data_IF_237473574275
#
_entry.id   IF_237473574275
#
_cell.length_a   1.000
_cell.length_b   1.000
_cell.length_c   1.000
_cell.angle_alpha   90.00
_cell.angle_beta   90.00
_cell.angle_gamma   90.00
#
_symmetry.space_group_name_H-M   'P 1'
#
loop_
_entity.id
_entity.type
_entity.pdbx_description
1 polymer ?
#
# COMPACT_ATOMS: atom_id res chain seq x y z
N UNK A 1 18.82 -4.62 10.53
CA UNK A 1 19.06 -5.32 8.67
C UNK A 1 17.68 -5.49 8.44
N UNK A 2 17.15 -6.73 9.29
CA UNK A 2 15.57 -7.00 8.59
C UNK A 2 14.88 -5.91 8.28
N UNK A 3 14.35 -5.35 9.42
CA UNK A 3 13.52 -4.33 9.73
C UNK A 3 14.36 -2.68 8.88
N UNK A 4 15.22 -2.68 8.21
CA UNK A 4 15.82 -1.72 7.35
C UNK A 4 15.35 -1.96 5.86
N UNK A 5 15.53 -3.02 5.31
CA UNK A 5 15.31 -4.06 4.29
C UNK A 5 13.53 -3.67 4.55
N UNK A 6 13.24 -3.67 5.03
CA UNK A 6 10.88 -3.28 5.02
C UNK A 6 10.96 -1.83 5.17
N UNK A 7 11.74 -1.26 6.01
CA UNK A 7 11.89 0.47 5.92
C UNK A 7 11.66 0.97 4.80
N UNK A 8 13.24 0.16 3.44
CA UNK A 8 13.66 0.49 2.43
C UNK A 8 11.90 0.30 1.40
N UNK A 9 11.30 -0.82 1.65
CA UNK A 9 10.57 -1.37 0.91
C UNK A 9 9.16 -0.36 1.43
N UNK A 10 9.07 0.18 2.09
CA UNK A 10 7.82 1.00 2.58
C UNK A 10 7.91 2.16 1.43
N UNK A 11 9.43 2.90 1.87
CA UNK A 11 9.59 4.25 0.74
C UNK A 11 9.45 3.77 -0.45
N UNK A 12 9.89 3.14 -1.12
CA UNK A 12 9.63 2.64 -2.45
C UNK A 12 8.25 2.34 -3.29
N UNK A 13 7.72 1.62 -1.98
CA UNK A 13 5.92 2.10 -1.79
C UNK A 13 5.21 2.77 -2.29
N UNK A 14 5.55 3.59 -1.47
CA UNK A 14 4.83 5.13 -0.75
C UNK A 14 5.44 5.79 -2.26
N UNK A 15 6.71 5.62 -2.89
CA UNK A 15 7.24 6.44 -4.34
C UNK A 15 6.35 5.93 -5.60
N UNK A 16 6.43 4.53 -5.30
CA UNK A 16 5.23 4.01 -6.54
C UNK A 16 3.49 4.23 -6.40
N UNK A 17 2.70 5.42 -5.03
CA UNK A 17 2.14 5.67 -5.14
C UNK A 17 1.94 7.08 -5.32
N UNK A 18 3.45 7.50 -4.80
CA UNK A 18 3.35 8.92 -5.42
C UNK A 18 4.01 9.48 -6.70
N UNK A 19 4.23 8.59 -7.48
CA UNK A 19 4.62 8.48 -9.03
C UNK A 19 3.68 8.54 -10.00
N UNK A 20 2.35 8.58 -9.61
CA UNK A 20 1.32 8.68 -10.00
C UNK A 20 0.94 7.92 -11.72
N UNK A 21 1.57 6.98 -12.08
CA UNK A 21 1.06 6.43 -13.33
C UNK A 21 -0.47 6.08 -13.48
N UNK A 22 -0.48 5.47 -12.83
CA UNK A 22 -2.32 4.82 -13.07
C UNK A 22 -2.77 4.64 -11.67
N UNK A 23 -4.11 4.68 -11.49
CA UNK A 23 -4.63 4.46 -10.34
C UNK A 23 -4.36 2.58 -9.64
N UNK A 24 -4.48 1.55 -11.12
CA UNK A 24 -4.07 0.66 -10.67
C UNK A 24 -2.70 0.10 -10.08
N UNK A 25 -1.60 1.29 -10.19
CA UNK A 25 -0.32 0.68 -9.92
C UNK A 25 0.00 1.57 -8.87
N UNK A 26 -0.84 2.37 -8.56
CA UNK A 26 -0.86 3.33 -6.74
C UNK A 26 -1.50 2.24 -5.88
N UNK A 27 -2.53 1.58 -6.39
CA UNK A 27 -3.51 0.48 -5.31
C UNK A 27 -2.44 -0.92 -4.97
N UNK A 28 -1.52 -1.41 -6.12
CA UNK A 28 -0.56 -2.16 -5.64
C UNK A 28 0.76 -1.42 -4.88
N UNK A 29 0.91 -0.23 -5.01
CA UNK A 29 1.91 0.55 -4.06
C UNK A 29 1.71 0.87 -2.84
N UNK A 30 0.32 0.73 -2.76
CA UNK A 30 -0.70 0.98 -1.54
C UNK A 30 -0.77 -0.27 -0.49
N UNK A 31 -0.95 -1.54 -1.16
CA UNK A 31 -0.97 -2.76 -0.83
C UNK A 31 0.28 -3.15 -0.45
N UNK A 32 1.38 -2.84 -1.14
CA UNK A 32 2.82 -3.10 -0.65
C UNK A 32 3.59 -2.90 0.33
N UNK A 33 3.27 -0.96 0.57
CA UNK A 33 3.48 -0.47 1.95
C UNK A 33 2.69 -0.79 2.97
N UNK A 34 1.69 -1.07 2.88
CA UNK A 34 0.78 -1.29 4.17
C UNK A 34 0.96 -2.79 4.83
N UNK A 35 1.58 -3.79 3.57
CA UNK A 35 1.98 -5.30 4.19
C UNK A 35 3.61 -4.54 4.74
N UNK A 36 4.52 -4.37 4.12
CA UNK A 36 5.49 -3.41 4.86
C UNK A 36 5.52 -2.97 6.15
N UNK A 37 5.08 -2.09 6.39
CA UNK A 37 4.66 -1.27 7.71
C UNK A 37 3.75 -2.54 8.57
N UNK A 38 2.84 -2.90 8.26
CA UNK A 38 2.63 -4.27 9.07
C UNK A 38 3.91 -5.03 9.88
N UNK A 39 4.75 -5.55 8.99
CA UNK A 39 5.60 -6.85 9.45
C UNK A 39 6.40 -5.80 10.32
N UNK A 40 6.77 -4.48 9.89
CA UNK A 40 7.61 -3.92 10.68
C UNK A 40 7.22 -2.98 12.38
N UNK A 41 5.78 -3.14 11.94
CA UNK A 41 5.24 -2.81 13.68
C UNK A 41 5.07 -4.45 14.35
N UNK A 42 4.98 -5.76 14.14
CA UNK A 42 4.81 -6.74 14.21
C UNK A 42 6.39 -6.87 15.02
N UNK A 43 7.56 -6.45 14.64
CA UNK A 43 8.45 -6.40 14.85
C UNK A 43 9.12 -5.83 16.19
N UNK A 44 8.57 -4.41 16.12
CA UNK A 44 8.24 -3.74 17.50
C UNK A 44 7.03 -3.74 18.28
N UNK A 45 6.59 -5.18 18.25
CA UNK A 45 5.49 -5.64 19.35
C UNK A 45 4.33 -4.98 19.42
N UNK A 46 3.96 -4.21 18.36
CA UNK A 46 2.56 -3.30 18.53
C UNK A 46 1.83 -4.03 17.59
N UNK A 47 2.12 -5.18 17.59
CA UNK A 47 0.90 -6.09 16.74
C UNK A 47 -0.56 -5.65 16.64
N UNK A 48 -1.17 -5.11 17.91
CA UNK A 48 -2.66 -4.72 17.90
C UNK A 48 -2.75 -3.52 16.52
N UNK A 49 -2.04 -2.55 16.64
CA UNK A 49 -1.92 -1.85 15.86
C UNK A 49 -1.63 -1.81 14.16
N UNK A 50 -0.56 -2.86 14.21
CA UNK A 50 -0.70 -3.69 12.79
C UNK A 50 -1.58 -4.54 12.21
N UNK A 51 -2.19 -4.69 12.94
CA UNK A 51 -3.58 -5.12 12.62
C UNK A 51 -5.28 -4.18 11.74
N UNK A 52 -5.16 -3.37 12.95
CA UNK A 52 -5.56 -2.06 12.65
C UNK A 52 -5.70 -1.59 11.60
N UNK A 53 -4.15 -1.35 11.27
CA UNK A 53 -3.81 -0.63 9.78
C UNK A 53 -3.85 -2.20 8.96
N UNK A 54 -3.92 -3.16 8.89
CA UNK A 54 -4.07 -3.90 8.26
C UNK A 54 -5.64 -3.85 7.61
N UNK A 55 -6.39 -3.91 8.44
CA UNK A 55 -8.16 -3.80 8.34
C UNK A 55 -8.28 -2.65 7.26
N UNK A 56 -7.99 -1.21 8.25
CA UNK A 56 -8.38 -0.36 7.58
C UNK A 56 -7.70 0.34 5.80
N UNK A 57 -6.36 -0.36 5.68
CA UNK A 57 -5.84 0.11 4.68
C UNK A 57 -6.14 -0.61 3.65
N UNK A 58 -6.36 -2.34 4.16
CA UNK A 58 -5.95 -2.87 2.88
C UNK A 58 -8.10 -3.26 2.73
N UNK A 59 -8.92 -3.45 3.76
CA UNK A 59 -10.06 -3.53 3.84
C UNK A 59 -11.11 -2.15 3.18
N UNK A 60 -10.69 -1.22 3.50
CA UNK A 60 -11.38 0.51 3.76
C UNK A 60 -10.62 0.73 2.40
N UNK A 61 -9.38 1.37 2.46
CA UNK A 61 -8.77 2.43 1.62
C UNK A 61 -8.81 1.30 0.49
N UNK A 62 -8.35 0.59 -0.18
CA UNK A 62 -7.89 0.31 -1.06
C UNK A 62 -9.39 -0.47 -1.69
N UNK A 63 -10.49 -1.02 -1.35
CA UNK A 63 -11.91 -1.04 -1.88
C UNK A 63 -12.15 0.27 -2.60
N UNK A 64 -12.52 1.89 -1.95
CA UNK A 64 -12.98 2.55 -2.59
C UNK A 64 -11.60 3.22 -3.77
N UNK A 65 -10.75 2.61 -3.69
CA UNK A 65 -9.48 3.54 -4.36
C UNK A 65 -9.51 2.31 -5.68
N UNK A 66 -10.05 0.76 -5.91
CA UNK A 66 -10.37 0.58 -6.39
C UNK A 66 -11.42 0.37 -7.38
N UNK A 67 -13.31 0.75 -6.75
CA UNK A 67 -13.96 1.44 -7.15
C UNK A 67 -13.61 3.01 -7.96
N UNK A 68 -12.88 3.83 -7.64
CA UNK A 68 -12.82 4.83 -8.13
C UNK A 68 -11.77 4.15 -9.23
N UNK A 69 -10.51 3.58 -9.54
CA UNK A 69 -10.03 3.01 -10.06
C UNK A 69 -10.56 2.43 -11.62
N UNK A 70 -11.94 1.78 -11.14
CA UNK A 70 -12.92 1.29 -11.85
C UNK A 70 -13.68 2.51 -13.11
N UNK A 71 -14.00 3.12 -11.99
CA UNK A 71 -14.73 4.34 -13.10
C UNK A 71 -13.91 5.34 -13.75
N UNK A 72 -12.78 5.07 -13.31
CA UNK A 72 -11.91 6.36 -14.39
C UNK A 72 -10.99 5.54 -14.72
N UNK A 73 -11.74 3.99 -15.33
CA UNK A 73 -10.72 3.19 -16.02
C UNK A 73 -10.36 3.24 -17.32
N UNK A 74 -9.31 4.28 -18.16
CA UNK A 74 -8.93 4.19 -19.37
C UNK A 74 -8.92 2.99 -20.37
N UNK A 75 -9.56 2.76 -21.61
CA UNK A 75 -8.79 1.11 -22.27
C UNK A 75 -7.87 0.89 -22.42
N UNK A 76 -6.62 2.17 -22.12
CA UNK A 76 -5.17 1.90 -22.27
C UNK A 76 -4.55 2.84 -21.44
N UNK A 77 -4.08 1.87 -19.84
CA UNK A 77 -3.84 2.77 -18.89
C UNK A 77 -1.96 2.56 -19.14
N UNK A 78 -1.58 3.74 -18.73
CA UNK A 78 -0.43 4.41 -18.84
C UNK A 78 0.38 3.38 -17.78
N UNK A 79 1.58 3.06 -18.11
CA UNK A 79 2.51 2.22 -17.17
C UNK A 79 3.48 2.98 -17.01
#
# INVERSE_FOLDING_TARGET
IVIILFNLGLVVGFLAVASNPSPYYAALGLVSSAGAGCIVLMFEGVSFLSLVLFIVYLGGIIVVFAYSAALVAEPYPQA
#
